data_IF_425315973387
#
_entry.id   IF_425315973387
#
_cell.length_a   1.000
_cell.length_b   1.000
_cell.length_c   1.000
_cell.angle_alpha   90.00
_cell.angle_beta   90.00
_cell.angle_gamma   90.00
#
_symmetry.space_group_name_H-M   'P 1'
#
loop_
_entity.id
_entity.type
_entity.pdbx_description
1 polymer ?
#
# COMPACT_ATOMS: atom_id res chain seq x y z
N UNK A 1 -6.68 -14.48 20.70
CA UNK A 1 -7.30 -13.43 21.79
C UNK A 1 -8.43 -12.97 20.84
N UNK A 2 -9.77 -12.98 21.55
CA UNK A 2 -10.51 -12.27 21.63
C UNK A 2 -10.19 -10.92 21.39
N UNK A 3 -10.06 -10.11 19.71
CA UNK A 3 -10.24 -8.45 19.45
C UNK A 3 -11.43 -7.54 20.34
N UNK A 4 -10.73 -7.19 21.84
CA UNK A 4 -12.17 -6.39 22.09
C UNK A 4 -12.80 -5.52 20.65
N UNK A 5 -14.11 -5.71 20.16
CA UNK A 5 -14.49 -4.74 19.66
C UNK A 5 -15.32 -4.14 20.35
N UNK A 6 -14.38 -3.40 20.40
CA UNK A 6 -15.26 -1.94 20.50
C UNK A 6 -16.17 -1.50 19.52
N UNK A 7 -17.64 -2.00 19.79
CA UNK A 7 -18.62 -1.83 19.05
C UNK A 7 -18.89 -0.19 19.38
N UNK A 8 -18.48 0.57 17.77
CA UNK A 8 -19.23 1.82 17.64
C UNK A 8 -20.35 1.56 18.12
N UNK A 9 -20.94 2.87 19.00
CA UNK A 9 -22.73 2.52 18.38
C UNK A 9 -23.51 2.67 17.40
N UNK A 10 -22.94 2.66 16.49
CA UNK A 10 -23.46 2.50 15.27
C UNK A 10 -23.16 1.17 14.48
N UNK A 11 -22.55 0.18 14.92
CA UNK A 11 -22.22 -1.14 14.92
C UNK A 11 -21.35 -1.53 13.27
N UNK A 12 -21.11 -0.47 13.28
CA UNK A 12 -19.58 0.25 12.43
C UNK A 12 -18.70 -1.22 12.19
N UNK A 13 -17.99 -2.01 10.90
CA UNK A 13 -17.01 -2.51 10.73
C UNK A 13 -15.57 -1.63 10.51
N UNK A 14 -14.37 -2.07 11.52
CA UNK A 14 -12.89 -1.51 10.99
C UNK A 14 -12.82 -1.25 9.50
N UNK A 15 -13.19 -2.08 8.63
CA UNK A 15 -13.59 -1.70 7.27
C UNK A 15 -13.99 -0.40 6.89
N UNK A 16 -15.22 0.05 7.65
CA UNK A 16 -15.92 0.87 7.55
C UNK A 16 -15.75 2.27 8.29
N UNK A 17 -15.05 2.28 9.41
CA UNK A 17 -14.35 3.51 10.13
C UNK A 17 -13.23 3.59 9.07
N UNK A 18 -12.61 3.13 8.77
CA UNK A 18 -11.54 3.00 7.78
C UNK A 18 -11.70 4.33 6.77
N UNK A 19 -13.04 3.35 6.20
CA UNK A 19 -13.14 3.96 4.46
C UNK A 19 -13.69 5.62 4.87
N UNK A 20 -14.40 5.78 5.68
CA UNK A 20 -14.68 6.78 6.26
C UNK A 20 -13.99 8.27 6.83
N UNK A 21 -12.57 7.54 6.94
CA UNK A 21 -11.48 8.42 7.57
C UNK A 21 -11.20 9.03 6.54
N UNK A 22 -11.23 8.80 4.84
CA UNK A 22 -10.88 9.33 4.20
C UNK A 22 -11.71 10.18 2.84
N UNK A 23 -11.35 10.83 1.84
CA UNK A 23 -12.55 11.27 0.81
C UNK A 23 -12.21 10.50 -0.80
N UNK A 24 -11.16 9.32 -0.31
CA UNK A 24 -10.88 8.49 -1.87
C UNK A 24 -12.05 7.05 -1.25
N UNK A 25 -12.66 6.56 -2.40
CA UNK A 25 -13.12 5.27 -2.33
C UNK A 25 -11.64 3.85 -2.13
N UNK A 26 -12.32 3.03 -1.20
CA UNK A 26 -11.30 1.56 -0.91
C UNK A 26 -11.23 1.06 -2.31
N UNK A 27 -12.85 0.91 -3.05
CA UNK A 27 -13.02 0.20 -4.25
C UNK A 27 -13.06 -1.18 -4.11
N UNK A 28 -12.41 -2.00 -5.13
CA UNK A 28 -13.18 -3.40 -5.29
C UNK A 28 -11.72 -4.10 -4.86
N UNK A 29 -12.31 -5.70 -4.28
CA UNK A 29 -10.79 -6.40 -3.71
C UNK A 29 -9.91 -6.65 -5.25
N UNK A 30 -8.77 -6.36 -4.75
CA UNK A 30 -7.58 -6.24 -5.70
C UNK A 30 -7.18 -8.02 -6.26
N UNK A 31 -7.94 -8.57 -7.04
CA UNK A 31 -7.73 -9.80 -7.70
C UNK A 31 -6.40 -10.15 -8.45
N UNK A 32 -6.53 -8.97 -9.40
CA UNK A 32 -5.74 -8.89 -10.26
C UNK A 32 -4.38 -8.98 -10.19
N UNK A 33 -3.78 -8.47 -9.05
CA UNK A 33 -2.55 -8.43 -8.30
C UNK A 33 -2.36 -9.54 -7.20
N UNK A 34 -3.65 -10.09 -6.78
CA UNK A 34 -3.45 -10.89 -5.39
C UNK A 34 -2.01 -11.84 -5.34
N UNK A 35 -1.41 -12.07 -5.73
CA UNK A 35 -0.27 -12.76 -6.03
C UNK A 35 0.40 -12.45 -5.50
N UNK A 36 0.32 -11.20 -5.58
CA UNK A 36 2.02 -10.19 -5.31
C UNK A 36 1.70 -9.15 -3.73
N UNK A 37 0.80 -9.85 -3.24
CA UNK A 37 0.21 -9.66 -1.83
C UNK A 37 0.32 -11.11 -1.09
N UNK A 38 0.65 -10.18 0.35
CA UNK A 38 0.21 -11.41 1.18
C UNK A 38 -1.35 -10.56 2.08
N UNK A 39 -2.33 -11.29 2.44
CA UNK A 39 -3.35 -10.92 2.84
C UNK A 39 -4.36 -10.17 1.73
N UNK A 40 -5.66 -9.49 2.28
CA UNK A 40 -6.33 -8.80 1.22
C UNK A 40 -6.20 -7.29 1.19
N UNK A 41 -5.74 -6.73 -0.15
CA UNK A 41 -6.20 -5.54 -0.38
C UNK A 41 -7.36 -5.12 -1.22
N UNK A 42 -7.43 -4.00 -1.28
CA UNK A 42 -8.31 -2.80 -2.41
C UNK A 42 -7.92 -2.66 -3.29
N UNK A 43 -8.16 -2.16 -4.46
CA UNK A 43 -7.90 -1.32 -5.53
C UNK A 43 -8.96 -0.23 -5.49
N UNK A 44 -8.69 1.18 -6.02
CA UNK A 44 -9.65 1.89 -6.02
C UNK A 44 -9.21 3.18 -7.38
N UNK A 45 -9.31 2.92 -8.88
CA UNK A 45 -8.35 3.87 -9.92
C UNK A 45 -8.65 5.37 -9.61
N UNK A 46 -8.23 5.95 -9.71
CA UNK A 46 -8.79 7.55 -9.62
C UNK A 46 -8.50 8.80 -10.80
N UNK A 47 -7.74 7.87 -11.29
CA UNK A 47 -7.44 8.86 -12.76
C UNK A 47 -6.30 7.40 -13.59
N UNK A 48 -7.23 7.76 -15.04
CA UNK A 48 -6.38 6.59 -15.75
C UNK A 48 -5.66 7.49 -16.83
N UNK A 49 -5.85 8.75 -17.14
CA UNK A 49 -5.36 9.68 -18.56
C UNK A 49 -4.05 9.76 -17.74
N UNK A 50 -3.42 10.89 -18.00
CA UNK A 50 -1.96 11.62 -18.17
C UNK A 50 -1.57 10.98 -17.43
N UNK A 51 -1.90 10.80 -15.87
CA UNK A 51 -0.95 9.96 -15.28
C UNK A 51 -2.06 9.24 -14.16
N UNK A 52 -1.44 7.99 -14.15
CA UNK A 52 -2.22 6.59 -13.61
C UNK A 52 -2.08 6.67 -12.07
N UNK A 53 -3.70 7.00 -11.09
CA UNK A 53 -3.35 7.30 -10.07
C UNK A 53 -4.35 6.36 -9.59
N UNK A 54 -4.06 5.48 -8.40
CA UNK A 54 -4.60 4.34 -7.62
C UNK A 54 -4.79 4.91 -6.09
N UNK A 55 -6.02 4.39 -5.64
CA UNK A 55 -5.82 3.94 -3.95
C UNK A 55 -6.03 2.77 -3.69
N UNK A 56 -4.86 2.56 -2.97
CA UNK A 56 -4.33 1.06 -2.82
C UNK A 56 -4.36 0.70 -1.39
N UNK A 57 -5.46 -0.20 -0.44
CA UNK A 57 -6.17 -0.21 0.66
C UNK A 57 -5.81 -1.19 1.08
N UNK A 58 -4.68 -1.17 2.04
CA UNK A 58 -4.16 -2.94 2.54
C UNK A 58 -4.82 -3.47 3.78
N UNK A 59 -5.52 -4.29 4.33
CA UNK A 59 -6.01 -5.01 5.83
C UNK A 59 -4.74 -4.56 6.37
N UNK A 60 -5.35 -5.02 7.71
CA UNK A 60 -4.44 -5.19 8.76
C UNK A 60 -3.08 -6.03 8.38
N UNK A 61 -1.88 -5.91 8.71
CA UNK A 61 -0.65 -6.91 8.29
C UNK A 61 -1.00 -7.42 6.76
N UNK A 62 -1.49 -6.97 5.58
CA UNK A 62 -1.10 -6.99 4.34
C UNK A 62 -0.04 -6.23 3.95
N UNK A 63 0.71 -6.78 2.71
CA UNK A 63 1.54 -5.82 2.23
C UNK A 63 2.16 -7.04 1.07
N UNK A 64 2.15 -5.62 0.22
CA UNK A 64 2.96 -6.57 -1.52
C UNK A 64 4.05 -6.94 -1.66
N UNK A 65 4.81 -8.01 -2.38
CA UNK A 65 5.83 -8.41 -2.77
C UNK A 65 6.69 -7.20 -2.58
N UNK A 66 8.58 -7.76 -2.34
CA UNK A 66 9.43 -6.83 -2.95
C UNK A 66 9.36 -6.88 -4.26
N UNK A 67 9.26 -5.18 -4.90
CA UNK A 67 9.53 -5.43 -6.15
C UNK A 67 10.27 -3.83 -6.88
N UNK A 68 10.20 -3.66 -8.02
CA UNK A 68 11.13 -2.89 -8.92
C UNK A 68 10.28 -1.86 -9.98
N UNK A 69 10.15 -1.12 -9.33
CA UNK A 69 9.74 -0.56 -11.17
C UNK A 69 10.95 0.13 -12.18
N UNK A 70 10.55 -0.43 -13.01
CA UNK A 70 11.64 -0.06 -14.48
C UNK A 70 11.10 1.35 -15.44
N UNK A 71 12.07 1.93 -15.79
CA UNK A 71 12.02 2.78 -16.70
C UNK A 71 13.12 2.99 -17.62
N UNK A 72 12.93 3.22 -18.77
CA UNK A 72 14.33 3.32 -19.56
C UNK A 72 14.49 5.27 -19.61
N UNK A 73 13.39 5.84 -18.95
CA UNK A 73 13.56 6.84 -19.00
C UNK A 73 12.40 7.27 -17.87
N UNK A 74 12.64 8.71 -16.82
CA UNK A 74 11.48 8.95 -16.36
C UNK A 74 11.16 7.92 -15.25
N UNK A 75 9.86 7.41 -15.16
CA UNK A 75 9.10 6.30 -14.00
C UNK A 75 9.43 6.44 -12.87
N UNK A 76 8.75 5.21 -11.97
CA UNK A 76 8.88 5.10 -10.64
C UNK A 76 7.71 5.60 -10.04
N UNK A 77 7.23 5.63 -8.89
CA UNK A 77 6.50 6.05 -8.41
C UNK A 77 6.08 6.72 -7.17
N UNK A 78 5.31 7.43 -6.44
CA UNK A 78 5.13 8.30 -5.70
C UNK A 78 3.67 7.71 -4.64
N UNK A 79 3.94 7.43 -3.53
CA UNK A 79 2.90 7.45 -2.29
C UNK A 79 2.64 8.27 -1.69
N UNK A 80 1.90 8.23 -1.59
CA UNK A 80 1.03 9.40 -0.69
C UNK A 80 -0.16 8.50 0.48
N UNK A 81 0.39 8.46 1.75
CA UNK A 81 -0.35 8.16 2.76
C UNK A 81 -1.52 8.99 2.92
N UNK A 82 -2.53 8.70 2.87
CA UNK A 82 -4.33 9.27 3.15
C UNK A 82 -5.09 8.57 3.92
N UNK A 83 -4.88 7.10 4.83
CA UNK A 83 -5.72 6.82 5.98
C UNK A 83 -4.75 6.01 6.76
N UNK A 84 -4.89 5.66 7.67
CA UNK A 84 -4.39 4.68 8.95
C UNK A 84 -3.01 4.58 8.78
N UNK A 85 -2.35 3.42 8.69
CA UNK A 85 -0.94 3.34 9.31
C UNK A 85 0.01 2.17 8.34
N UNK A 86 0.88 1.92 7.58
CA UNK A 86 1.64 1.22 7.09
C UNK A 86 3.10 1.38 7.25
N UNK A 87 3.53 1.04 6.56
CA UNK A 87 5.48 0.77 6.20
C UNK A 87 5.15 0.95 4.87
N UNK A 88 6.94 1.82 4.66
CA UNK A 88 7.86 1.90 2.82
C UNK A 88 8.96 1.12 3.42
N UNK A 89 9.57 0.06 2.84
CA UNK A 89 11.15 -0.21 2.94
C UNK A 89 11.56 -0.48 1.77
N UNK A 90 13.01 0.12 1.44
CA UNK A 90 14.02 0.26 0.49
C UNK A 90 15.07 -1.25 0.84
N UNK A 91 15.45 -1.83 0.01
CA UNK A 91 15.89 -3.34 0.16
C UNK A 91 17.46 -2.54 0.80
N UNK A 92 17.73 -3.44 2.09
CA UNK A 92 18.69 -3.21 2.85
C UNK A 92 18.76 -2.08 4.00
N UNK A 93 17.59 -1.54 3.58
CA UNK A 93 17.71 -0.37 4.38
C UNK A 93 16.18 -0.71 5.41
N UNK A 94 16.26 0.53 6.63
CA UNK A 94 15.00 0.07 7.72
C UNK A 94 13.84 0.40 7.11
N UNK A 95 12.79 -0.43 7.93
CA UNK A 95 11.24 0.55 7.48
C UNK A 95 10.81 1.75 8.15
N UNK A 96 10.19 2.19 7.01
CA UNK A 96 9.82 3.90 7.80
C UNK A 96 8.40 3.78 7.83
N UNK A 97 7.80 4.08 8.97
CA UNK A 97 6.17 3.70 8.93
C UNK A 97 5.73 5.30 8.26
N UNK A 98 4.39 5.00 8.20
CA UNK A 98 3.65 6.58 7.07
C UNK A 98 2.34 6.20 7.83
N UNK A 99 2.24 7.97 8.20
CA UNK A 99 0.57 8.31 8.62
C UNK A 99 0.44 9.01 7.54
N UNK A 100 -1.08 9.16 7.79
CA UNK A 100 -1.58 10.16 6.58
C UNK A 100 -0.97 11.99 6.72
N UNK A 101 -0.25 12.28 5.36
CA UNK A 101 0.04 12.95 5.01
C UNK A 101 1.42 12.63 4.74
N UNK A 102 1.89 11.78 5.10
CA UNK A 102 3.50 11.03 4.33
C UNK A 102 3.64 10.80 2.74
N UNK A 103 4.80 11.43 2.30
CA UNK A 103 5.10 11.06 0.92
C UNK A 103 6.41 10.41 0.69
N UNK A 104 6.12 9.32 -0.16
CA UNK A 104 7.31 8.94 -0.78
C UNK A 104 7.44 8.53 -2.24
N UNK A 105 8.45 9.46 -2.43
CA UNK A 105 9.12 9.57 -3.83
C UNK A 105 10.23 8.14 -3.93
N UNK A 106 9.77 7.04 -5.05
CA UNK A 106 10.51 6.26 -5.12
C UNK A 106 11.19 6.04 -6.51
N UNK A 107 12.28 6.11 -6.88
CA UNK A 107 13.29 6.16 -8.15
C UNK A 107 12.96 5.06 -8.69
N UNK A 108 12.94 4.86 -10.15
CA UNK A 108 12.68 3.77 -10.99
C UNK A 108 14.31 3.01 -10.36
N UNK A 109 14.31 1.39 -10.06
CA UNK A 109 15.81 0.50 -10.05
C UNK A 109 15.02 0.08 -8.36
N UNK A 110 14.45 1.11 -7.79
CA UNK A 110 14.63 0.43 -6.00
C UNK A 110 13.85 -0.18 -6.16
N UNK A 111 14.38 -1.38 -5.11
CA UNK A 111 13.49 -2.44 -4.44
C UNK A 111 13.17 -1.84 -3.27
N UNK A 112 12.15 -2.01 -3.19
CA UNK A 112 11.18 -1.54 -2.21
C UNK A 112 9.93 -2.79 -1.75
N UNK A 113 9.20 -2.80 -0.69
CA UNK A 113 7.86 -2.62 -0.75
C UNK A 113 7.18 -2.13 0.21
N UNK A 114 5.60 -1.88 0.26
CA UNK A 114 4.54 -1.46 0.97
C UNK A 114 3.76 -1.91 2.10
N UNK A 115 3.13 -1.76 2.74
CA UNK A 115 2.20 -2.25 2.96
C UNK A 115 1.06 -1.79 4.06
N UNK A 116 0.37 -2.59 5.11
CA UNK A 116 -0.11 -1.66 6.37
C UNK A 116 0.67 -2.77 7.78
N UNK A 117 0.56 -1.82 8.92
CA UNK A 117 0.69 -2.20 9.95
C UNK A 117 -0.07 -3.64 10.22
N UNK A 118 0.61 -4.00 11.42
CA UNK A 118 0.38 -5.72 11.68
C UNK A 118 -1.30 -5.23 12.61
N UNK A 119 -2.08 -4.21 12.64
CA UNK A 119 -3.30 -4.08 13.40
C UNK A 119 -4.39 -3.16 13.06
N UNK A 120 -3.92 -2.08 11.94
CA UNK A 120 -4.46 -0.93 11.11
C UNK A 120 -4.68 -1.25 9.80
N UNK A 121 -5.63 -0.80 9.21
CA UNK A 121 -5.86 -0.64 8.14
C UNK A 121 -4.77 0.68 7.11
N UNK A 122 -4.48 0.38 6.48
CA UNK A 122 -3.67 1.13 5.41
C UNK A 122 -4.03 1.44 3.89
N UNK A 123 -3.83 2.88 3.61
CA UNK A 123 -4.20 3.81 2.27
C UNK A 123 -3.70 4.40 1.94
N UNK A 124 -2.98 4.40 0.79
CA UNK A 124 -1.86 5.02 0.42
C UNK A 124 -2.66 5.23 -1.10
N UNK A 125 -2.65 7.13 -2.20
CA UNK A 125 -2.16 6.86 -3.37
C UNK A 125 -1.10 6.05 -3.88
N UNK A 126 -1.35 5.56 -5.19
CA UNK A 126 -0.08 4.91 -5.78
C UNK A 126 -0.17 5.92 -7.22
N UNK A 127 1.23 6.83 -7.30
CA UNK A 127 1.13 7.79 -8.55
C UNK A 127 2.17 7.55 -9.39
N UNK A 128 1.75 6.78 -10.50
CA UNK A 128 2.78 6.32 -11.68
C UNK A 128 3.49 7.40 -12.20
N UNK A 129 4.76 7.67 -12.16
CA UNK A 129 5.22 9.10 -12.45
C UNK A 129 5.39 8.42 -14.14
N UNK A 130 4.89 9.00 -15.10
CA UNK A 130 5.18 8.82 -16.06
C UNK A 130 7.22 8.58 -16.96
N UNK A 131 6.72 7.39 -17.80
CA UNK A 131 8.60 7.50 -18.61
C UNK A 131 7.91 6.33 -19.74
N UNK A 132 9.20 6.18 -19.76
CA UNK A 132 9.12 5.33 -21.66
C UNK A 132 9.90 4.47 -21.44
N UNK A 133 8.57 3.19 -21.58
CA UNK A 133 9.08 1.47 -21.19
C UNK A 133 9.10 1.13 -19.84
N UNK A 134 7.88 2.13 -19.08
CA UNK A 134 7.59 1.30 -17.78
C UNK A 134 6.98 -0.01 -17.37
N UNK A 135 7.81 -0.31 -16.47
CA UNK A 135 7.55 -1.85 -16.17
C UNK A 135 7.69 -2.36 -14.59
N UNK A 136 6.88 -3.25 -14.22
CA UNK A 136 7.16 -3.61 -12.77
C UNK A 136 7.81 -4.80 -12.72
N UNK A 137 8.85 -5.00 -12.11
CA UNK A 137 9.70 -6.44 -11.47
C UNK A 137 9.05 -6.87 -10.69
N UNK A 138 8.16 -8.00 -10.26
CA UNK A 138 7.72 -8.64 -8.92
C UNK A 138 9.13 -9.53 -8.70
N UNK A 139 9.53 -9.55 -7.44
CA UNK A 139 10.46 -10.14 -6.61
C UNK A 139 9.57 -10.93 -5.58
N UNK A 140 10.88 -11.10 -4.62
CA UNK A 140 9.83 -12.15 -3.19
C UNK A 140 9.10 -11.67 -2.64
N UNK A 141 8.17 -12.71 -1.72
CA UNK A 141 7.22 -11.98 -0.38
C UNK A 141 8.34 -11.12 0.46
N UNK A 142 7.62 -10.65 1.36
CA UNK A 142 7.77 -10.14 2.20
C UNK A 142 7.30 -11.01 3.58
N UNK A 143 8.52 -11.73 3.71
CA UNK A 143 8.47 -13.41 5.01
C UNK A 143 7.89 -12.71 6.60
N UNK A 144 6.46 -13.72 6.73
CA UNK A 144 6.12 -13.38 7.89
C UNK A 144 7.24 -12.85 9.10
N UNK A 145 8.47 -14.08 9.49
CA UNK A 145 9.20 -13.16 10.00
C UNK A 145 10.06 -12.27 10.42
N UNK A 146 10.30 -11.75 9.29
CA UNK A 146 10.61 -10.20 8.84
C UNK A 146 9.99 -9.13 9.18
N UNK A 147 8.33 -9.59 8.53
CA UNK A 147 7.55 -8.67 8.63
C UNK A 147 7.11 -8.11 10.11
N UNK A 148 6.80 -9.34 11.09
CA UNK A 148 6.64 -9.46 12.52
C UNK A 148 7.59 -9.03 13.21
N UNK A 149 9.02 -9.04 13.08
CA UNK A 149 9.55 -7.95 13.92
C UNK A 149 9.81 -6.11 13.96
N UNK A 150 8.62 -5.94 12.67
CA UNK A 150 9.18 -5.02 12.44
C UNK A 150 8.39 -4.00 13.73
N UNK A 151 8.72 -2.39 13.84
CA UNK A 151 8.23 -2.02 15.32
C UNK A 151 7.24 -0.90 15.16
#
# INVERSE_FOLDING_TARGET
MAKDVWNDPCGESEKQLHERSMIFPIGEPNIAFSKYFVGQSFLAPLSKQQVGIYNVTFEPACRNNWHIHTAEKGGGQILICVAGEGYYQEWGKEAQKLKPGDVVNIAPGVKHWHGAVKDRWFSHLAIEVPGENTGTEWCEKVGDEEYFKLK
#
